data_IF_777991998093
#
_entry.id   IF_777991998093
#
_cell.length_a   1.000
_cell.length_b   1.000
_cell.length_c   1.000
_cell.angle_alpha   90.00
_cell.angle_beta   90.00
_cell.angle_gamma   90.00
#
_symmetry.space_group_name_H-M   'P 1'
#
loop_
_entity.id
_entity.type
_entity.pdbx_description
1 polymer ?
#
# COMPACT_ATOMS: atom_id res chain seq x y z
N UNK A 1 1.45 -12.01 58.80
CA UNK A 1 0.96 -10.99 57.92
C UNK A 1 2.13 -10.39 57.13
N UNK A 2 3.23 -9.92 57.63
CA UNK A 2 4.36 -9.54 56.44
C UNK A 2 4.51 -10.45 54.92
N UNK A 3 4.37 -11.45 55.25
CA UNK A 3 4.84 -12.61 54.42
C UNK A 3 3.56 -12.44 53.02
N UNK A 4 2.17 -12.16 53.68
CA UNK A 4 1.57 -12.28 52.77
C UNK A 4 0.96 -10.95 51.89
N UNK A 5 1.58 -10.07 52.55
CA UNK A 5 1.48 -9.16 52.07
C UNK A 5 2.65 -8.31 50.82
N UNK A 6 3.67 -9.03 51.39
CA UNK A 6 5.16 -9.46 49.77
C UNK A 6 4.31 -9.82 48.80
N UNK A 7 3.33 -11.09 48.93
CA UNK A 7 3.35 -12.33 48.31
C UNK A 7 2.17 -11.36 47.28
N UNK A 8 1.12 -10.95 48.20
CA UNK A 8 0.14 -10.04 47.31
C UNK A 8 0.51 -8.87 46.14
N UNK A 9 1.71 -8.33 46.95
CA UNK A 9 2.35 -6.69 46.31
C UNK A 9 3.23 -7.48 44.59
N UNK A 10 3.77 -8.53 44.55
CA UNK A 10 4.93 -9.41 43.86
C UNK A 10 3.63 -9.88 42.83
N UNK A 11 2.67 -10.63 43.24
CA UNK A 11 1.70 -10.75 42.53
C UNK A 11 1.00 -9.53 41.58
N UNK A 12 0.66 -8.83 42.20
CA UNK A 12 0.13 -7.44 41.65
C UNK A 12 0.91 -6.52 40.44
N UNK A 13 2.54 -6.88 40.36
CA UNK A 13 3.65 -6.15 39.75
C UNK A 13 3.31 -7.04 38.86
N UNK A 14 3.41 -8.17 39.13
CA UNK A 14 3.89 -9.28 38.10
C UNK A 14 2.49 -9.22 36.80
N UNK A 15 1.32 -9.43 37.42
CA UNK A 15 -0.20 -9.07 36.48
C UNK A 15 -0.20 -7.84 35.94
N UNK A 16 0.53 -6.89 36.48
CA UNK A 16 0.52 -5.62 35.78
C UNK A 16 1.88 -5.76 34.28
N UNK A 17 2.97 -5.97 34.72
CA UNK A 17 3.55 -6.19 33.26
C UNK A 17 3.00 -7.26 32.48
N UNK A 18 2.51 -7.94 33.23
CA UNK A 18 1.73 -9.12 32.01
C UNK A 18 0.89 -8.40 31.11
N UNK A 19 0.13 -7.92 31.80
CA UNK A 19 -1.08 -6.75 31.11
C UNK A 19 -0.63 -5.82 30.12
N UNK A 20 0.50 -5.07 30.51
CA UNK A 20 1.10 -4.06 30.06
C UNK A 20 2.07 -4.69 28.90
N UNK A 21 2.63 -6.01 28.70
CA UNK A 21 2.80 -6.56 27.88
C UNK A 21 2.26 -7.06 26.66
N UNK A 22 1.17 -7.58 27.21
CA UNK A 22 0.02 -8.53 26.09
C UNK A 22 -0.48 -6.80 25.65
N UNK A 23 -0.93 -5.65 26.16
CA UNK A 23 -1.06 -4.58 25.47
C UNK A 23 -0.38 -4.20 24.65
N UNK A 24 1.10 -4.12 24.64
CA UNK A 24 1.61 -4.00 23.42
C UNK A 24 2.02 -4.49 22.55
N UNK A 25 1.63 -5.84 22.29
CA UNK A 25 2.07 -7.04 21.57
C UNK A 25 0.42 -7.13 20.88
N UNK A 26 -0.32 -6.85 21.48
CA UNK A 26 -2.00 -6.33 20.83
C UNK A 26 -1.68 -5.07 20.15
N UNK A 27 -0.99 -4.30 20.35
CA UNK A 27 -0.87 -3.13 19.57
C UNK A 27 -0.07 -3.35 18.23
N UNK A 28 0.91 -3.83 18.39
CA UNK A 28 1.98 -4.17 17.49
C UNK A 28 1.32 -5.16 16.33
N UNK A 29 0.64 -6.07 16.84
CA UNK A 29 0.06 -7.23 15.77
C UNK A 29 -1.37 -6.75 15.15
N UNK A 30 -2.14 -5.17 15.47
CA UNK A 30 -2.85 -4.54 15.34
C UNK A 30 -1.99 -3.66 13.88
N UNK A 31 -1.33 -2.95 13.78
CA UNK A 31 -0.61 -2.27 13.22
C UNK A 31 0.07 -3.17 12.12
N UNK A 32 0.72 -4.07 12.23
CA UNK A 32 1.06 -5.40 11.60
C UNK A 32 0.06 -5.51 10.47
N UNK A 33 -1.27 -6.11 10.89
CA UNK A 33 -2.09 -6.53 10.19
C UNK A 33 -2.88 -5.52 9.38
N UNK A 34 -2.32 -4.35 9.62
CA UNK A 34 -3.55 -3.01 8.81
C UNK A 34 -2.32 -2.83 8.00
N UNK A 35 -1.29 -2.93 8.33
CA UNK A 35 -0.28 -2.41 7.35
C UNK A 35 -0.24 -3.86 5.93
N UNK A 36 -0.56 -5.14 6.20
CA UNK A 36 -0.24 -5.92 5.71
C UNK A 36 -1.44 -6.14 4.34
N UNK A 37 -2.59 -5.49 5.08
CA UNK A 37 -4.61 -5.54 4.53
C UNK A 37 -3.77 -4.03 3.70
N UNK A 38 -3.26 -3.09 3.99
CA UNK A 38 -3.28 -1.99 3.10
C UNK A 38 -2.48 -2.35 2.08
N UNK A 39 -1.29 -3.34 1.91
CA UNK A 39 -0.66 -3.84 1.14
C UNK A 39 -0.93 -4.53 -0.29
N UNK A 40 -1.90 -5.53 0.43
CA UNK A 40 -2.37 -6.21 -0.07
C UNK A 40 -3.84 -5.43 -1.02
N UNK A 41 -4.30 -4.93 -0.98
CA UNK A 41 -5.15 -3.78 -1.16
C UNK A 41 -4.49 -2.88 -2.63
N UNK A 42 -3.48 -2.15 -2.42
CA UNK A 42 -2.32 -1.60 -3.14
C UNK A 42 -2.04 -2.77 -4.27
N UNK A 43 -1.80 -3.50 -4.01
CA UNK A 43 -1.24 -4.61 -4.87
C UNK A 43 -2.55 -5.39 -5.65
N UNK A 44 -3.43 -5.62 -5.42
CA UNK A 44 -4.63 -6.07 -6.34
C UNK A 44 -5.55 -4.66 -6.92
N UNK A 45 -5.17 -3.51 -6.47
CA UNK A 45 -5.42 -2.24 -7.40
C UNK A 45 -4.16 -2.35 -8.75
N UNK A 46 -3.26 -2.14 -8.20
CA UNK A 46 -2.05 -2.12 -9.34
C UNK A 46 -1.89 -3.37 -10.05
N UNK A 47 -2.58 -4.55 -9.77
CA UNK A 47 -2.68 -5.80 -10.76
C UNK A 47 -4.11 -5.37 -11.64
N UNK A 48 -4.96 -4.56 -11.13
CA UNK A 48 -5.97 -4.35 -12.55
C UNK A 48 -5.72 -3.23 -13.38
N UNK A 49 -4.49 -3.04 -13.31
CA UNK A 49 -3.80 -2.31 -14.27
C UNK A 49 -3.01 -3.15 -15.50
N UNK A 50 -3.13 -4.16 -15.68
CA UNK A 50 -1.95 -5.31 -16.42
C UNK A 50 -2.43 -5.43 -17.33
N UNK A 51 -3.70 -4.93 -17.85
CA UNK A 51 -3.92 -4.93 -19.24
C UNK A 51 -3.43 -3.83 -19.69
N UNK A 52 -2.69 -2.94 -19.28
CA UNK A 52 -1.62 -1.43 -19.59
C UNK A 52 -0.91 -2.25 -20.85
N UNK A 53 0.19 -3.59 -20.41
CA UNK A 53 0.83 -4.42 -20.99
C UNK A 53 -0.03 -4.85 -22.22
N UNK A 54 -0.95 -5.89 -22.23
CA UNK A 54 -1.64 -5.69 -23.60
C UNK A 54 -2.20 -5.10 -24.48
N UNK A 55 -2.47 -4.02 -23.73
CA UNK A 55 -2.15 -3.12 -24.67
C UNK A 55 -1.62 -1.98 -25.82
N UNK A 56 -0.35 -1.98 -25.03
CA UNK A 56 1.32 -1.78 -25.25
C UNK A 56 1.55 -3.01 -26.39
N UNK A 57 1.51 -4.20 -26.09
CA UNK A 57 2.16 -5.50 -26.88
C UNK A 57 1.10 -5.25 -28.16
N UNK A 58 0.07 -5.29 -27.84
CA UNK A 58 -1.13 -4.82 -29.55
C UNK A 58 -0.43 -3.71 -30.00
N UNK A 59 0.14 -2.92 -29.49
CA UNK A 59 0.25 -1.55 -30.29
C UNK A 59 -0.92 -0.40 -30.27
N UNK A 60 -1.97 -1.03 -29.32
CA UNK A 60 -3.28 -0.12 -29.00
C UNK A 60 -3.45 1.11 -28.43
N UNK A 61 -2.50 2.26 -28.19
CA UNK A 61 -2.38 3.22 -27.52
C UNK A 61 -3.53 4.08 -27.50
N UNK A 62 -4.05 4.15 -28.62
CA UNK A 62 -5.34 4.79 -28.78
C UNK A 62 -6.81 4.54 -28.02
N UNK A 63 -6.76 2.98 -27.62
CA UNK A 63 -7.19 2.53 -26.29
C UNK A 63 -7.33 2.98 -24.55
N UNK A 64 -6.23 2.88 -24.93
CA UNK A 64 -5.30 3.47 -23.04
C UNK A 64 -6.70 4.45 -22.27
N UNK A 65 -7.12 5.55 -23.62
CA UNK A 65 -8.01 7.01 -23.36
C UNK A 65 -8.93 6.53 -22.57
N UNK A 66 -9.75 5.36 -22.99
CA UNK A 66 -11.17 4.64 -22.50
C UNK A 66 -10.97 4.18 -21.98
N UNK A 67 -10.49 3.70 -20.85
CA UNK A 67 -10.16 2.17 -19.94
C UNK A 67 -9.57 2.58 -18.60
N UNK A 68 -8.85 3.41 -18.30
CA UNK A 68 -8.07 3.80 -17.09
C UNK A 68 -9.17 3.94 -16.24
N UNK A 69 -8.87 2.77 -15.12
CA UNK A 69 -9.70 2.92 -14.10
C UNK A 69 -9.33 3.69 -13.03
N UNK A 70 -10.46 4.33 -12.09
CA UNK A 70 -9.64 5.53 -11.40
C UNK A 70 -9.05 4.86 -10.14
N UNK A 71 -8.09 5.35 -9.31
CA UNK A 71 -7.35 4.91 -7.86
C UNK A 71 -8.46 4.81 -6.90
N UNK A 72 -8.97 3.85 -6.97
CA UNK A 72 -9.99 3.58 -5.60
C UNK A 72 -9.44 3.79 -4.23
N UNK A 73 -8.38 2.66 -4.38
CA UNK A 73 -7.77 2.41 -2.96
C UNK A 73 -6.37 3.38 -2.94
N UNK A 74 -6.18 4.17 -3.77
CA UNK A 74 -5.15 5.52 -3.12
C UNK A 74 -5.75 6.67 -2.69
N UNK A 75 -7.18 6.63 -3.04
CA UNK A 75 -8.13 7.58 -2.91
C UNK A 75 -8.74 7.47 -1.37
N UNK A 76 -9.19 6.46 -1.29
CA UNK A 76 -9.40 5.85 0.28
C UNK A 76 -9.00 5.74 1.29
N UNK A 77 -7.53 5.31 0.94
CA UNK A 77 -7.06 4.45 2.41
C UNK A 77 -5.79 5.82 2.39
N UNK A 78 -5.80 7.19 1.66
CA UNK A 78 -5.14 7.88 1.94
C UNK A 78 -4.81 8.77 3.53
N UNK A 79 -5.44 8.11 4.26
CA UNK A 79 -5.46 8.41 5.82
C UNK A 79 -4.27 7.27 6.92
N UNK A 80 -4.31 6.08 5.77
CA UNK A 80 -3.54 4.67 5.69
C UNK A 80 -2.24 4.81 5.64
N UNK A 81 -1.75 5.62 4.63
CA UNK A 81 -0.54 5.39 3.71
C UNK A 81 0.62 5.20 5.00
N UNK A 82 0.12 6.34 5.93
CA UNK A 82 1.62 6.58 7.08
C UNK A 82 2.10 4.80 7.32
N UNK A 83 1.04 3.51 7.57
CA UNK A 83 1.41 2.39 7.96
C UNK A 83 2.77 1.98 6.26
N UNK A 84 3.01 2.75 5.81
CA UNK A 84 4.01 1.74 4.42
C UNK A 84 5.07 2.78 4.54
N UNK A 85 6.17 1.99 4.18
CA UNK A 85 8.14 2.42 4.22
C UNK A 85 7.84 3.72 3.28
N UNK A 86 8.89 4.62 3.54
CA UNK A 86 8.90 5.86 2.42
C UNK A 86 9.01 5.16 0.85
N UNK A 87 10.17 4.66 0.58
CA UNK A 87 10.19 3.84 -0.63
C UNK A 87 8.70 3.07 -1.71
N UNK A 88 7.81 2.50 -0.50
CA UNK A 88 6.84 1.87 -0.89
C UNK A 88 5.29 3.24 -1.37
N UNK A 89 5.56 4.29 -0.33
CA UNK A 89 4.86 5.50 -0.75
C UNK A 89 5.18 6.14 -1.98
N UNK A 90 6.91 6.49 -2.08
CA UNK A 90 7.15 6.87 -3.25
C UNK A 90 7.12 6.24 -5.03
N UNK A 91 7.07 4.80 -4.81
CA UNK A 91 6.78 4.15 -5.79
C UNK A 91 5.04 4.14 -6.17
N UNK A 92 4.29 3.91 -5.09
CA UNK A 92 2.65 4.29 -5.41
C UNK A 92 3.04 5.89 -6.06
N UNK A 93 2.88 6.99 -5.39
CA UNK A 93 3.23 8.46 -5.93
C UNK A 93 3.34 8.25 -7.25
N UNK A 94 4.57 7.79 -7.68
CA UNK A 94 4.85 7.74 -9.33
C UNK A 94 4.11 7.03 -10.22
N UNK A 95 4.23 6.25 -9.49
CA UNK A 95 2.58 5.57 -10.36
C UNK A 95 1.36 5.93 -10.41
N UNK A 96 0.85 6.40 -9.38
CA UNK A 96 -0.88 7.37 -9.60
C UNK A 96 -0.09 8.87 -10.04
N UNK A 97 1.12 8.79 -9.56
CA UNK A 97 1.38 10.82 -10.74
C UNK A 97 1.48 10.38 -12.28
N UNK A 98 1.76 9.13 -12.44
CA UNK A 98 2.73 9.05 -14.27
C UNK A 98 0.71 8.63 -15.34
N UNK A 99 0.07 7.41 -14.06
CA UNK A 99 -1.73 7.69 -14.25
C UNK A 99 -2.43 8.62 -14.53
N UNK A 100 -2.42 9.61 -14.03
CA UNK A 100 -3.04 11.28 -13.86
C UNK A 100 -2.07 11.67 -15.40
N UNK A 101 -1.58 11.81 -15.74
CA UNK A 101 -0.67 12.55 -16.58
C UNK A 101 -1.11 11.85 -17.67
N UNK A 102 -1.31 10.55 -17.99
CA UNK A 102 -1.53 9.64 -19.27
C UNK A 102 -3.23 9.97 -19.22
N UNK A 103 -4.02 10.22 -18.64
CA UNK A 103 -5.39 10.55 -18.62
C UNK A 103 -5.40 12.31 -19.45
N UNK A 104 -4.59 13.23 -19.02
CA UNK A 104 -4.52 14.73 -19.55
C UNK A 104 -3.95 14.86 -20.38
N UNK A 105 -3.47 13.43 -21.36
CA UNK A 105 -2.93 13.66 -22.79
C UNK A 105 -4.24 13.39 -23.67
N UNK A 106 -4.15 14.10 -25.01
CA UNK A 106 -4.65 13.94 -25.75
C UNK A 106 -4.00 13.56 -27.39
N UNK A 107 -2.87 13.68 -27.43
CA UNK A 107 -1.97 12.80 -28.30
C UNK A 107 -1.19 11.55 -28.34
N UNK A 108 -1.92 10.88 -28.96
CA UNK A 108 -1.76 9.55 -29.40
C UNK A 108 -0.24 9.14 -29.31
N UNK A 109 0.91 9.81 -30.02
CA UNK A 109 1.83 9.64 -30.01
C UNK A 109 2.46 9.91 -29.03
N UNK A 110 1.99 11.08 -28.38
CA UNK A 110 2.74 11.22 -26.35
C UNK A 110 2.38 10.39 -25.38
N UNK A 111 1.03 9.95 -25.83
CA UNK A 111 0.15 8.80 -24.81
C UNK A 111 1.33 7.55 -24.86
N UNK A 112 2.19 6.94 -25.87
CA UNK A 112 2.91 5.89 -26.66
C UNK A 112 3.92 5.92 -25.73
N UNK A 113 4.49 7.06 -25.37
CA UNK A 113 5.81 7.39 -24.96
C UNK A 113 5.10 7.59 -22.99
N UNK A 114 4.47 7.59 -22.62
CA UNK A 114 4.23 8.21 -21.26
C UNK A 114 3.60 6.44 -20.84
N UNK A 115 2.56 5.81 -21.64
CA UNK A 115 2.38 4.33 -20.85
C UNK A 115 3.12 3.66 -20.32
N UNK A 116 4.37 3.65 -21.28
CA UNK A 116 5.56 2.71 -20.93
C UNK A 116 5.78 3.37 -19.28
N UNK A 117 6.39 4.63 -19.12
CA UNK A 117 6.72 4.99 -17.72
C UNK A 117 5.45 4.42 -16.92
N UNK A 118 4.04 4.86 -17.37
CA UNK A 118 2.77 4.35 -16.01
C UNK A 118 3.10 2.89 -16.25
N UNK A 119 3.89 1.98 -16.62
CA UNK A 119 3.90 0.17 -16.76
C UNK A 119 5.33 0.05 -16.09
N UNK A 120 6.22 0.87 -16.33
CA UNK A 120 7.65 0.90 -15.42
C UNK A 120 7.54 1.04 -13.76
N UNK A 121 6.50 2.35 -13.91
CA UNK A 121 6.47 2.68 -12.39
C UNK A 121 5.21 1.77 -11.53
N UNK A 122 4.33 1.34 -12.22
CA UNK A 122 3.88 -0.08 -11.74
C UNK A 122 4.46 -1.15 -11.02
N UNK A 123 5.05 -1.79 -12.02
CA UNK A 123 5.81 -2.59 -12.16
C UNK A 123 7.16 -2.89 -10.20
N UNK A 124 7.17 -1.43 -10.40
CA UNK A 124 8.32 -0.37 -9.39
C UNK A 124 7.60 -0.95 -7.89
N UNK A 125 6.30 -0.46 -8.12
CA UNK A 125 5.64 -0.23 -6.60
C UNK A 125 4.63 -1.77 -6.26
N UNK A 126 4.67 -2.63 -7.21
CA UNK A 126 4.33 -4.15 -7.11
C UNK A 126 5.57 -4.72 -6.50
N UNK A 127 7.01 -5.03 -6.80
CA UNK A 127 8.09 -5.04 -6.54
C UNK A 127 8.13 -4.69 -4.85
N UNK A 128 8.13 -3.21 -4.68
CA UNK A 128 8.03 -2.58 -3.22
C UNK A 128 7.44 -2.96 -2.54
N UNK A 129 5.97 -3.42 -2.98
CA UNK A 129 4.97 -4.07 -2.09
C UNK A 129 5.03 -5.48 -1.81
N UNK A 130 5.48 -5.74 -2.18
CA UNK A 130 5.28 -7.62 -2.55
C UNK A 130 6.71 -8.08 -1.29
N UNK A 131 7.66 -7.30 -1.46
CA UNK A 131 8.65 -7.82 -0.34
C UNK A 131 8.67 -8.04 1.40
#
# INVERSE_FOLDING_TARGET
MLETATGFVLGAVIGAIATALGSYLLYWKRERDATRRLRLAFVEELRSYDYLDDIVDAGGYERVTTRVEHPVIYESAAGDLGLLTEGEIGDLVAFYSSLYWLEDLEDPEDKKDRIVDVIDHRQAALEALER
#
